data_IF_622245994994
#
_entry.id   IF_622245994994
#
_cell.length_a   1.000
_cell.length_b   1.000
_cell.length_c   1.000
_cell.angle_alpha   90.00
_cell.angle_beta   90.00
_cell.angle_gamma   90.00
#
_symmetry.space_group_name_H-M   'P 1'
#
loop_
_entity.id
_entity.type
_entity.pdbx_description
1 polymer ?
#
# COMPACT_ATOMS: atom_id res chain seq x y z
N UNK A 1 10.27 -9.75 18.96
CA UNK A 1 11.21 -11.44 18.41
C UNK A 1 11.50 -11.85 17.39
N UNK A 2 10.37 -11.78 16.15
CA UNK A 2 10.52 -12.20 15.08
C UNK A 2 11.55 -11.30 14.22
N UNK A 3 11.87 -9.82 13.85
CA UNK A 3 12.33 -9.23 13.02
C UNK A 3 14.11 -9.92 13.39
N UNK A 4 14.39 -9.97 14.98
CA UNK A 4 15.93 -10.43 14.92
C UNK A 4 15.86 -11.85 14.54
N UNK A 5 15.18 -12.60 14.77
CA UNK A 5 15.57 -13.76 13.76
C UNK A 5 15.97 -13.92 12.77
N UNK A 6 15.22 -12.70 12.19
CA UNK A 6 14.74 -13.12 10.86
C UNK A 6 16.31 -12.37 10.18
N UNK A 7 16.80 -11.08 11.00
CA UNK A 7 17.96 -10.88 11.09
C UNK A 7 19.23 -11.68 10.87
N UNK A 8 19.26 -12.51 12.25
CA UNK A 8 20.45 -13.92 12.68
C UNK A 8 20.14 -14.82 11.20
N UNK A 9 18.99 -15.23 10.95
CA UNK A 9 18.86 -15.75 9.74
C UNK A 9 19.71 -15.60 8.46
N UNK A 10 19.27 -14.10 8.28
CA UNK A 10 20.16 -13.69 6.84
C UNK A 10 21.76 -13.55 7.30
N UNK A 11 22.05 -13.32 8.64
CA UNK A 11 23.35 -12.90 8.61
C UNK A 11 24.92 -14.84 8.80
N UNK A 12 23.50 -15.51 9.05
CA UNK A 12 23.96 -16.62 8.72
C UNK A 12 24.04 -17.14 7.56
N UNK A 13 23.33 -16.58 6.83
CA UNK A 13 23.34 -17.55 5.49
C UNK A 13 23.72 -16.63 4.38
N UNK A 14 24.80 -15.48 4.94
CA UNK A 14 25.26 -14.71 3.78
C UNK A 14 26.34 -15.03 2.40
N UNK A 15 26.19 -16.31 2.48
CA UNK A 15 26.94 -17.50 1.11
C UNK A 15 25.72 -17.66 0.32
N UNK A 16 24.71 -17.83 0.85
CA UNK A 16 23.76 -18.37 -0.15
C UNK A 16 22.71 -17.74 -1.47
N UNK A 17 22.89 -18.10 -2.72
CA UNK A 17 22.63 -17.50 -3.58
C UNK A 17 21.13 -17.71 -3.35
N UNK A 18 19.93 -16.73 -3.73
CA UNK A 18 18.80 -16.81 -3.34
C UNK A 18 18.42 -17.22 -2.12
N UNK A 19 17.94 -16.35 -1.30
CA UNK A 19 16.76 -16.89 -0.48
C UNK A 19 15.37 -16.79 -0.50
N UNK A 20 14.78 -17.50 0.33
CA UNK A 20 13.06 -17.72 0.50
C UNK A 20 12.94 -17.64 1.44
N UNK A 21 11.66 -17.03 1.75
CA UNK A 21 10.56 -17.13 2.86
C UNK A 21 9.28 -17.79 2.60
N UNK A 22 9.08 -19.22 3.04
CA UNK A 22 7.57 -19.64 2.62
C UNK A 22 6.64 -18.84 2.83
N UNK A 23 6.45 -18.43 4.83
CA UNK A 23 5.08 -17.99 5.08
C UNK A 23 5.49 -16.51 5.61
N UNK A 24 4.91 -15.34 5.22
CA UNK A 24 5.09 -13.81 6.24
C UNK A 24 3.41 -14.01 6.34
N UNK A 25 3.09 -13.47 7.73
CA UNK A 25 1.71 -13.08 8.16
C UNK A 25 1.31 -11.86 7.85
N UNK A 26 2.59 -10.62 8.19
CA UNK A 26 2.51 -9.21 8.01
C UNK A 26 3.30 -8.52 6.66
N UNK A 27 2.51 -7.45 6.40
CA UNK A 27 3.45 -6.81 5.62
C UNK A 27 4.55 -6.18 6.02
N UNK A 28 4.77 -5.86 7.42
CA UNK A 28 5.82 -5.19 8.02
C UNK A 28 7.05 -6.40 7.35
N UNK A 29 6.93 -7.60 7.80
CA UNK A 29 7.52 -9.09 7.44
C UNK A 29 8.11 -9.13 6.04
N UNK A 30 7.36 -8.68 5.09
CA UNK A 30 7.13 -8.87 3.42
C UNK A 30 8.27 -7.62 3.10
N UNK A 31 8.25 -6.18 4.13
CA UNK A 31 9.27 -5.14 3.52
C UNK A 31 10.24 -5.46 4.24
N UNK A 32 10.71 -5.71 5.55
CA UNK A 32 12.17 -6.11 6.27
C UNK A 32 12.45 -7.21 4.79
N UNK A 33 12.11 -8.25 4.66
CA UNK A 33 12.57 -9.72 3.96
C UNK A 33 12.96 -8.96 2.76
N UNK A 34 12.36 -7.97 1.77
CA UNK A 34 12.83 -7.42 0.70
C UNK A 34 14.05 -6.28 0.83
N UNK A 35 14.03 -5.90 2.16
CA UNK A 35 15.12 -4.91 2.56
C UNK A 35 16.20 -5.49 3.26
N UNK A 36 16.28 -6.95 3.46
CA UNK A 36 17.34 -7.44 3.42
C UNK A 36 17.97 -8.65 2.94
N UNK A 37 17.41 -8.44 1.61
CA UNK A 37 17.75 -8.55 -0.09
C UNK A 37 17.14 -10.48 0.28
N UNK A 38 15.85 -11.08 0.88
CA UNK A 38 15.18 -11.95 0.68
C UNK A 38 14.70 -11.33 -1.03
N UNK A 39 14.70 -12.68 -1.74
CA UNK A 39 14.24 -12.94 -3.73
C UNK A 39 12.83 -13.18 -3.65
N UNK A 40 12.58 -14.54 -2.59
CA UNK A 40 10.90 -15.09 -3.04
C UNK A 40 10.94 -15.13 -1.41
N UNK A 41 9.04 -14.55 -1.31
CA UNK A 41 8.69 -13.85 -0.24
C UNK A 41 7.44 -15.15 -0.62
N UNK A 42 6.78 -15.71 -0.13
CA UNK A 42 5.47 -16.36 0.38
C UNK A 42 4.39 -15.71 1.46
N UNK A 43 3.26 -15.65 1.11
CA UNK A 43 2.26 -14.91 1.60
C UNK A 43 0.96 -15.25 1.61
N UNK A 44 0.07 -15.51 2.44
CA UNK A 44 -1.38 -15.58 2.40
C UNK A 44 -2.19 -14.26 3.23
N UNK A 45 -1.23 -12.94 3.23
CA UNK A 45 -2.00 -12.32 3.69
C UNK A 45 -3.34 -11.55 2.99
N UNK A 46 -3.29 -11.25 1.41
CA UNK A 46 -4.00 -11.26 0.95
C UNK A 46 -5.24 -11.53 0.66
N UNK A 47 -5.28 -13.08 0.95
CA UNK A 47 -6.52 -14.24 1.11
C UNK A 47 -6.75 -14.19 2.65
N UNK A 48 -5.92 -14.10 3.55
CA UNK A 48 -6.38 -13.94 4.59
C UNK A 48 -7.37 -12.33 4.98
N UNK A 49 -7.01 -11.44 4.53
CA UNK A 49 -7.44 -9.99 4.64
C UNK A 49 -9.08 -10.09 3.83
N UNK A 50 -9.12 -11.07 2.32
CA UNK A 50 -10.34 -11.32 1.86
C UNK A 50 -11.19 -12.40 2.83
N UNK A 51 -10.70 -13.08 3.31
CA UNK A 51 -11.70 -13.82 4.09
C UNK A 51 -12.49 -13.18 5.25
N UNK A 52 -11.33 -12.52 5.83
CA UNK A 52 -11.99 -11.61 7.10
C UNK A 52 -13.33 -9.94 6.29
N UNK A 53 -12.71 -10.34 5.10
CA UNK A 53 -13.78 -8.89 4.53
C UNK A 53 -13.21 -7.63 4.79
N UNK A 54 -11.82 -7.37 4.92
CA UNK A 54 -10.83 -6.45 4.80
C UNK A 54 -10.05 -6.66 3.50
N UNK A 55 -10.28 -5.39 3.24
CA UNK A 55 -9.26 -4.38 1.86
C UNK A 55 -8.32 -3.13 2.09
N UNK A 56 -7.28 -3.39 1.54
CA UNK A 56 -6.43 -2.11 1.57
C UNK A 56 -7.24 -0.94 0.73
N UNK A 57 -7.02 0.21 1.79
CA UNK A 57 -7.23 1.82 1.13
C UNK A 57 -5.57 2.42 0.95
N UNK A 58 -5.36 2.29 -0.35
CA UNK A 58 -3.81 2.52 -0.73
C UNK A 58 -4.21 3.83 -1.05
N UNK A 59 -4.99 4.74 -1.27
CA UNK A 59 -5.72 6.34 -1.73
C UNK A 59 -4.62 7.00 -1.43
N UNK A 60 -4.53 7.06 0.31
CA UNK A 60 -4.11 8.18 1.13
C UNK A 60 -2.63 7.86 1.60
N UNK A 61 -2.51 6.72 1.75
CA UNK A 61 -0.77 5.74 1.84
C UNK A 61 0.19 6.35 0.90
N UNK A 62 -0.57 5.87 -0.29
CA UNK A 62 0.48 6.08 -2.17
C UNK A 62 0.95 7.61 -1.51
N UNK A 63 -0.37 8.11 -1.76
CA UNK A 63 -0.02 9.77 -1.81
C UNK A 63 0.86 10.33 -1.11
N UNK A 64 0.92 9.94 0.24
CA UNK A 64 1.74 10.55 1.19
C UNK A 64 3.20 9.91 1.16
N UNK A 65 3.10 8.93 0.72
CA UNK A 65 4.45 8.01 0.22
C UNK A 65 5.41 8.61 -0.85
N UNK A 66 4.42 9.42 -1.87
CA UNK A 66 5.33 9.48 -3.05
C UNK A 66 5.44 11.07 -2.80
N UNK A 67 4.71 12.30 -1.89
CA UNK A 67 5.05 13.36 -1.31
C UNK A 67 6.79 13.14 -0.61
N UNK A 68 6.81 12.24 0.17
CA UNK A 68 7.31 12.10 1.25
C UNK A 68 8.94 11.75 0.62
N UNK A 69 8.72 10.94 -0.57
CA UNK A 69 10.07 10.28 -1.52
C UNK A 69 10.37 11.75 -2.40
N UNK A 70 9.45 12.62 -2.83
CA UNK A 70 9.80 13.37 -3.27
C UNK A 70 10.99 14.82 -2.42
N UNK A 71 10.16 14.50 -1.75
CA UNK A 71 11.21 15.84 -0.49
C UNK A 71 12.45 14.96 -0.58
N UNK A 72 13.14 13.60 0.01
CA UNK A 72 13.51 13.13 0.32
C UNK A 72 14.73 13.42 -0.95
N UNK A 73 14.29 12.84 -1.87
CA UNK A 73 14.82 13.30 -3.50
C UNK A 73 15.30 14.64 -3.59
N UNK A 74 14.59 15.38 -3.81
CA UNK A 74 15.15 17.11 -3.25
C UNK A 74 16.33 17.22 -2.50
N UNK A 75 16.16 16.88 -1.65
CA UNK A 75 16.83 17.04 -0.65
C UNK A 75 17.84 16.36 -0.81
N UNK A 76 18.43 15.70 -1.28
CA UNK A 76 19.35 15.04 -1.79
C UNK A 76 20.26 15.63 -2.99
N UNK A 77 19.31 16.00 -3.50
CA UNK A 77 20.33 16.83 -4.72
C UNK A 77 20.30 17.90 -4.59
N UNK A 78 19.66 18.87 -3.51
CA UNK A 78 20.30 20.39 -2.91
C UNK A 78 21.63 20.27 -2.14
N UNK A 79 21.68 19.33 -1.77
CA UNK A 79 22.96 18.73 -0.77
C UNK A 79 24.34 18.52 -1.42
N UNK A 80 23.66 18.22 -2.83
CA UNK A 80 25.05 17.41 -4.00
C UNK A 80 25.46 19.38 -4.67
N UNK A 81 24.39 20.02 -4.69
CA UNK A 81 24.85 21.28 -5.67
C UNK A 81 25.25 22.24 -4.02
N UNK A 82 25.27 22.25 -3.03
CA UNK A 82 26.43 22.80 -1.83
C UNK A 82 27.63 22.27 -1.85
N UNK A 83 28.03 21.35 -2.88
CA UNK A 83 29.85 21.07 -3.37
C UNK A 83 30.26 22.18 -4.35
N UNK A 84 29.19 22.54 -5.13
CA UNK A 84 29.64 23.63 -6.28
C UNK A 84 29.77 24.98 -5.35
N UNK A 85 30.83 25.76 -5.33
CA UNK A 85 30.62 27.08 -4.56
C UNK A 85 30.39 28.39 -6.03
N UNK A 86 29.10 27.84 -6.15
CA UNK A 86 28.52 29.42 -6.82
C UNK A 86 27.24 29.87 -6.18
N UNK A 87 27.43 30.82 -5.43
CA UNK A 87 26.88 32.45 -5.59
C UNK A 87 25.20 31.93 -5.55
N UNK A 88 24.50 32.80 -4.76
CA UNK A 88 23.24 33.21 -4.78
C UNK A 88 22.33 33.52 -5.95
N UNK A 89 21.24 32.63 -5.77
CA UNK A 89 20.30 33.93 -5.87
C UNK A 89 18.59 33.43 -5.29
N UNK A 90 18.21 34.49 -4.46
CA UNK A 90 17.09 34.52 -3.78
C UNK A 90 15.90 34.79 -5.36
N UNK A 91 14.85 33.84 -4.40
CA UNK A 91 13.38 34.23 -4.87
C UNK A 91 12.06 33.53 -3.84
N UNK A 92 11.52 34.18 -2.61
CA UNK A 92 10.52 33.58 -1.97
C UNK A 92 9.00 33.87 -2.08
N UNK A 93 8.72 32.39 -2.39
CA UNK A 93 7.10 32.52 -2.76
C UNK A 93 6.45 31.39 -1.84
N UNK A 94 5.99 31.79 -0.72
CA UNK A 94 5.08 31.31 0.01
C UNK A 94 3.70 30.76 -0.58
N UNK A 95 4.07 28.92 -0.53
CA UNK A 95 2.79 28.66 -0.59
C UNK A 95 2.07 27.93 0.91
N UNK A 96 1.01 28.81 1.15
CA UNK A 96 0.10 28.31 2.48
C UNK A 96 -0.58 27.44 2.36
N UNK A 97 -0.10 26.43 2.53
CA UNK A 97 -0.64 24.98 2.99
C UNK A 97 -1.91 25.00 4.16
N UNK A 98 -3.04 25.78 3.52
CA UNK A 98 -3.97 25.74 4.58
C UNK A 98 -4.09 24.23 4.96
N UNK A 99 -3.56 23.43 6.16
CA UNK A 99 -4.14 22.06 6.21
C UNK A 99 -4.93 21.75 6.09
N UNK A 100 -6.08 21.03 5.17
CA UNK A 100 -7.19 20.30 5.06
C UNK A 100 -7.15 19.16 5.99
N UNK A 101 -7.83 19.93 7.73
CA UNK A 101 -8.41 19.20 8.27
C UNK A 101 -9.13 18.13 7.93
N UNK A 102 -9.15 16.78 7.75
CA UNK A 102 -9.83 15.80 7.60
C UNK A 102 -10.39 15.10 8.74
N UNK A 103 -11.25 15.60 8.77
CA UNK A 103 -12.63 14.95 10.58
C UNK A 103 -12.64 13.67 10.47
N UNK A 104 -11.53 12.79 10.44
CA UNK A 104 -12.33 11.39 10.67
C UNK A 104 -10.98 10.63 11.65
N UNK A 105 -11.28 10.47 12.69
CA UNK A 105 -9.88 9.84 13.67
C UNK A 105 -9.21 9.32 13.48
N UNK A 106 -8.14 8.65 13.77
CA UNK A 106 -7.13 7.81 13.67
C UNK A 106 -7.49 6.67 12.13
N UNK A 107 -7.11 7.17 11.06
CA UNK A 107 -7.54 6.47 10.05
C UNK A 107 -7.01 4.88 10.00
N UNK A 108 -7.44 3.84 10.00
CA UNK A 108 -7.85 2.47 9.71
C UNK A 108 -7.48 2.57 8.14
N UNK A 109 -5.94 2.36 7.34
CA UNK A 109 -5.82 2.26 6.11
C UNK A 109 -6.76 0.94 5.57
N UNK A 110 -7.29 0.03 6.46
CA UNK A 110 -8.25 -1.38 5.93
C UNK A 110 -9.68 -0.52 6.26
N UNK A 111 -10.40 -1.27 4.82
CA UNK A 111 -11.83 -1.35 5.06
C UNK A 111 -12.50 -2.38 5.31
N UNK A 112 -13.14 -2.69 6.87
CA UNK A 112 -14.05 -3.17 7.00
C UNK A 112 -15.49 -3.79 6.45
N UNK A 113 -15.29 -4.44 5.17
CA UNK A 113 -16.61 -4.55 4.81
C UNK A 113 -17.54 -5.16 5.18
N UNK A 114 -17.62 -5.69 6.31
CA UNK A 114 -18.72 -6.01 7.17
C UNK A 114 -19.64 -4.53 7.45
N UNK A 115 -18.89 -3.48 7.86
CA UNK A 115 -19.47 -2.55 8.50
C UNK A 115 -20.67 -1.75 7.73
N UNK A 116 -21.34 -1.95 8.53
CA UNK A 116 -22.86 -0.50 8.08
C UNK A 116 -23.00 0.26 7.29
N UNK A 117 -21.80 1.31 7.49
CA UNK A 117 -21.08 2.56 6.55
C UNK A 117 -21.20 2.22 5.67
N UNK A 118 -20.55 0.88 4.37
CA UNK A 118 -20.53 0.99 3.54
C UNK A 118 -22.05 0.56 2.23
N UNK A 119 -22.82 0.32 3.41
CA UNK A 119 -24.59 -0.30 2.67
C UNK A 119 -24.21 0.66 1.75
N UNK A 120 -24.97 1.68 1.72
CA UNK A 120 -24.84 2.86 0.78
C UNK A 120 -23.47 3.90 0.24
N UNK A 121 -22.55 3.12 0.20
CA UNK A 121 -21.06 3.46 -0.25
C UNK A 121 -20.67 3.40 -1.79
N UNK A 122 -21.29 4.53 -2.88
CA UNK A 122 -20.66 3.97 -4.30
C UNK A 122 -20.02 4.45 -4.72
N UNK A 123 -18.49 4.43 -3.54
CA UNK A 123 -17.31 5.03 -4.05
C UNK A 123 -16.51 3.32 -4.54
N UNK A 124 -15.13 3.19 -5.30
CA UNK A 124 -14.59 1.91 -5.32
C UNK A 124 -14.05 2.21 -3.70
N UNK A 125 -13.79 0.74 -3.80
CA UNK A 125 -12.17 0.19 -2.69
C UNK A 125 -11.43 1.38 -2.29
N UNK A 126 -10.32 1.85 -3.51
CA UNK A 126 -9.98 2.80 -3.53
C UNK A 126 -9.76 3.80 -4.99
N UNK A 127 -9.81 4.59 -4.52
CA UNK A 127 -9.89 5.64 -5.86
C UNK A 127 -8.39 6.02 -6.65
N UNK A 128 -7.89 5.76 -6.26
CA UNK A 128 -5.90 5.64 -6.98
C UNK A 128 -5.76 3.94 -7.52
N UNK A 129 -6.41 3.16 -7.10
CA UNK A 129 -6.61 1.50 -7.36
C UNK A 129 -6.70 1.34 -9.18
N UNK A 130 -5.45 0.82 -9.77
CA UNK A 130 -6.09 0.50 -11.16
C UNK A 130 -6.83 -0.83 -11.25
N UNK A 131 -6.82 -1.61 -10.18
CA UNK A 131 -7.04 -2.97 -10.31
C UNK A 131 -8.44 -3.19 -10.94
N UNK A 132 -8.65 -4.81 -11.15
CA UNK A 132 -10.26 -4.85 -11.66
C UNK A 132 -11.13 -4.26 -11.57
N UNK A 133 -11.19 -4.14 -9.99
CA UNK A 133 -12.41 -4.08 -9.29
C UNK A 133 -12.45 -2.19 -8.50
N UNK A 134 -11.65 -1.98 -8.51
CA UNK A 134 -11.37 0.02 -8.84
C UNK A 134 -11.29 0.30 -10.50
N UNK A 135 -10.99 -0.15 -11.26
CA UNK A 135 -10.85 0.76 -12.29
C UNK A 135 -11.89 0.74 -12.84
N UNK A 136 -12.17 1.79 -14.22
CA UNK A 136 -13.04 1.86 -15.24
C UNK A 136 -12.56 1.33 -16.58
N UNK A 137 -12.28 0.25 -16.38
CA UNK A 137 -12.16 -0.08 -18.17
C UNK A 137 -13.12 0.77 -19.34
N UNK A 138 -12.29 1.99 -20.15
CA UNK A 138 -12.44 2.07 -21.27
C UNK A 138 -12.24 1.15 -22.07
N UNK A 139 -12.84 0.73 -23.09
CA UNK A 139 -11.79 -0.18 -24.02
C UNK A 139 -12.01 0.67 -25.23
N UNK A 140 -10.07 1.09 -25.37
CA UNK A 140 -9.58 1.68 -26.37
C UNK A 140 -9.75 1.41 -27.62
N UNK A 141 -10.47 0.49 -28.11
CA UNK A 141 -10.84 0.39 -29.44
C UNK A 141 -12.31 -0.12 -29.71
N UNK A 142 -13.30 0.39 -30.22
CA UNK A 142 -14.67 0.80 -29.99
C UNK A 142 -15.20 -1.13 -30.88
N UNK A 143 -15.21 -1.78 -29.63
CA UNK A 143 -15.31 -3.06 -29.70
C UNK A 143 -16.30 -3.51 -29.32
N UNK A 144 -17.24 -2.79 -27.99
CA UNK A 144 -18.71 -2.79 -27.40
C UNK A 144 -19.32 -1.97 -27.58
N UNK A 145 -19.88 -1.15 -28.78
CA UNK A 145 -20.98 0.30 -28.09
C UNK A 145 -20.17 1.32 -27.34
N UNK A 146 -19.04 1.32 -26.94
CA UNK A 146 -19.04 2.67 -26.06
C UNK A 146 -19.03 2.14 -24.75
N UNK A 147 -19.56 1.24 -24.27
CA UNK A 147 -19.77 0.76 -22.93
C UNK A 147 -18.39 1.02 -22.37
N UNK A 148 -18.12 1.83 -21.46
CA UNK A 148 -17.37 1.58 -20.47
C UNK A 148 -17.86 0.44 -19.06
N UNK A 149 -17.17 0.17 -18.56
CA UNK A 149 -17.47 -0.99 -17.89
C UNK A 149 -17.23 -0.10 -16.21
N UNK A 150 -18.54 0.02 -15.66
CA UNK A 150 -18.54 0.82 -13.91
C UNK A 150 -17.41 -0.19 -13.29
N UNK A 151 -16.89 0.09 -12.56
CA UNK A 151 -16.03 -0.15 -11.02
C UNK A 151 -16.98 -0.73 -10.65
N UNK A 152 -16.31 -1.88 -9.65
CA UNK A 152 -17.37 -2.42 -8.55
C UNK A 152 -17.58 -1.95 -6.68
N UNK A 153 -18.83 -1.25 -6.93
CA UNK A 153 -18.23 -0.12 -5.52
C UNK A 153 -18.47 -1.09 -3.90
N UNK A 154 -18.15 0.11 -3.21
CA UNK A 154 -17.74 -0.87 -1.46
C UNK A 154 -19.69 -1.40 -0.98
N UNK A 155 -20.60 -0.68 -1.68
CA UNK A 155 -21.91 -1.18 -1.00
C UNK A 155 -22.65 -1.87 -1.58
N UNK A 156 -22.19 -2.90 -3.19
CA UNK A 156 -21.99 -3.75 -3.93
C UNK A 156 -21.36 -5.25 -3.19
N UNK A 157 -20.19 -5.01 -3.16
CA UNK A 157 -19.31 -5.83 -2.37
C UNK A 157 -19.59 -6.09 -0.75
N UNK A 158 -20.57 -5.11 0.19
CA UNK A 158 -20.74 -4.94 1.22
C UNK A 158 -22.34 -6.14 1.06
N UNK A 159 -22.95 -6.02 0.10
CA UNK A 159 -23.76 -6.59 -0.49
C UNK A 159 -23.75 -8.24 -0.74
N UNK A 160 -22.75 -8.29 -1.20
CA UNK A 160 -22.53 -9.63 -1.48
C UNK A 160 -21.60 -10.55 -0.20
N UNK A 161 -21.18 -9.89 0.62
CA UNK A 161 -20.12 -10.07 2.01
C UNK A 161 -21.91 -10.60 2.89
N UNK A 162 -22.91 -9.55 2.62
CA UNK A 162 -23.87 -9.97 3.54
C UNK A 162 -24.88 -11.35 3.42
N UNK A 163 -24.76 -11.39 2.22
CA UNK A 163 -25.55 -12.50 1.25
C UNK A 163 -24.24 -13.93 1.36
N UNK A 164 -23.37 -13.36 1.52
CA UNK A 164 -22.63 -15.01 1.37
C UNK A 164 -21.90 -15.24 0.46
N UNK A 165 -21.98 -14.48 -0.63
CA UNK A 165 -21.29 -15.04 -2.16
C UNK A 165 -20.14 -14.92 -1.99
N UNK A 166 -19.46 -16.24 -2.64
CA UNK A 166 -18.26 -16.56 -2.83
C UNK A 166 -17.64 -15.79 -3.64
N UNK A 167 -18.37 -14.59 -4.18
CA UNK A 167 -17.90 -13.45 -5.22
C UNK A 167 -16.89 -12.12 -4.63
N UNK A 168 -17.33 -12.28 -3.42
CA UNK A 168 -17.09 -11.25 -2.72
C UNK A 168 -15.36 -11.08 -2.25
N UNK A 169 -15.18 -12.40 -2.04
CA UNK A 169 -13.91 -12.89 -1.62
C UNK A 169 -12.76 -13.17 -2.50
N UNK A 170 -13.30 -12.90 -3.70
CA UNK A 170 -12.54 -13.12 -4.67
C UNK A 170 -12.75 -11.98 -5.33
N UNK A 171 -13.48 -10.94 -5.47
CA UNK A 171 -12.85 -9.35 -5.26
C UNK A 171 -11.99 -8.44 -4.89
N UNK A 172 -12.80 -9.31 -3.93
CA UNK A 172 -11.42 -8.77 -2.28
C UNK A 172 -10.16 -8.87 -2.29
N UNK A 173 -10.11 -10.31 -2.70
CA UNK A 173 -8.43 -10.97 -3.11
C UNK A 173 -7.75 -10.01 -4.08
N UNK A 174 -8.93 -9.90 -5.42
CA UNK A 174 -8.10 -9.44 -6.39
C UNK A 174 -7.63 -8.00 -6.21
N UNK A 175 -8.09 -6.97 -4.73
CA UNK A 175 -7.72 -5.71 -4.51
C UNK A 175 -6.45 -5.84 -3.93
N UNK A 176 -6.57 -6.39 -3.17
CA UNK A 176 -5.72 -6.72 -1.97
C UNK A 176 -4.46 -7.46 -2.65
N UNK A 177 -4.44 -8.46 -3.41
CA UNK A 177 -3.37 -9.03 -4.21
C UNK A 177 -2.89 -7.53 -5.08
N UNK A 178 -3.61 -6.71 -5.64
CA UNK A 178 -3.12 -5.72 -6.31
C UNK A 178 -2.02 -4.80 -5.38
N UNK A 179 -3.11 -4.43 -4.92
CA UNK A 179 -2.11 -3.60 -3.90
C UNK A 179 -1.11 -3.91 -3.06
N UNK A 180 -1.04 -5.72 -2.81
CA UNK A 180 0.54 -6.18 -2.17
C UNK A 180 1.43 -5.79 -3.40
N UNK A 181 1.27 -6.21 -4.70
CA UNK A 181 2.23 -6.37 -6.15
C UNK A 181 2.87 -4.65 -6.02
N UNK A 182 1.95 -3.67 -5.83
CA UNK A 182 2.38 -2.23 -6.06
C UNK A 182 2.87 -1.93 -4.81
N UNK A 183 3.13 -2.51 -3.82
CA UNK A 183 3.85 -2.02 -2.83
C UNK A 183 5.49 -2.69 -2.88
N UNK A 184 4.96 -4.09 -3.29
CA UNK A 184 6.16 -4.58 -3.34
C UNK A 184 7.45 -4.10 -4.18
N UNK A 185 6.52 -3.56 -5.61
CA UNK A 185 7.00 -3.17 -6.95
C UNK A 185 7.93 -1.50 -6.07
N UNK A 186 7.04 -0.77 -5.77
CA UNK A 186 7.44 0.25 -5.33
C UNK A 186 9.20 0.32 -3.99
N UNK A 187 8.98 -0.97 -2.88
CA UNK A 187 9.73 -1.05 -2.25
C UNK A 187 11.04 -1.51 -3.33
N UNK A 188 10.93 -2.22 -4.55
CA UNK A 188 12.11 -2.74 -5.29
C UNK A 188 12.43 -1.58 -6.19
N UNK A 189 11.48 -0.43 -6.02
CA UNK A 189 12.48 0.57 -6.98
C UNK A 189 12.62 1.59 -5.85
N UNK A 190 11.88 1.85 -4.58
CA UNK A 190 13.26 2.51 -3.32
C UNK A 190 14.00 2.18 -3.01
N UNK A 191 14.52 0.49 -2.86
CA UNK A 191 15.92 0.11 -2.92
C UNK A 191 16.87 0.47 -4.06
N UNK A 192 16.60 0.04 -5.30
CA UNK A 192 17.31 0.72 -6.10
C UNK A 192 17.66 2.46 -6.07
N UNK A 193 16.69 3.09 -5.72
CA UNK A 193 17.16 4.49 -5.49
C UNK A 193 18.54 5.07 -3.80
N UNK A 194 18.29 3.84 -2.98
CA UNK A 194 18.79 3.80 -1.76
C UNK A 194 18.19 4.44 -0.69
N UNK A 195 16.74 4.05 -0.83
CA UNK A 195 15.51 4.64 0.06
C UNK A 195 15.26 3.68 0.61
N UNK A 196 15.32 2.61 0.04
CA UNK A 196 14.27 1.49 0.91
C UNK A 196 14.30 1.39 2.68
N UNK A 197 15.62 1.67 3.20
CA UNK A 197 14.83 1.73 4.78
C UNK A 197 13.48 3.17 5.02
N UNK A 198 13.67 3.97 4.00
CA UNK A 198 12.76 5.09 4.50
C UNK A 198 11.32 4.92 3.67
N UNK A 199 10.90 3.97 2.96
CA UNK A 199 9.79 3.42 2.69
C UNK A 199 9.79 1.81 3.36
N UNK A 200 10.38 1.73 4.23
CA UNK A 200 9.87 0.35 5.02
C UNK A 200 9.75 1.22 6.14
N UNK A 201 10.13 1.80 6.91
CA UNK A 201 9.83 2.53 8.13
C UNK A 201 8.68 3.64 8.19
N UNK A 202 8.74 4.48 6.81
CA UNK A 202 7.15 4.95 6.32
C UNK A 202 6.06 3.87 6.64
N UNK A 203 6.35 2.53 6.31
CA UNK A 203 4.72 1.84 5.95
C UNK A 203 4.75 1.16 7.19
N UNK A 204 6.02 0.98 7.91
CA UNK A 204 5.62 0.46 9.47
C UNK A 204 4.99 1.53 10.34
N UNK A 205 5.66 3.02 10.62
CA UNK A 205 4.60 3.89 10.70
C UNK A 205 3.10 3.83 10.27
N UNK A 206 2.65 3.61 9.17
CA UNK A 206 1.22 2.85 8.84
C UNK A 206 0.90 1.59 9.27
N UNK A 207 2.23 0.53 9.59
CA UNK A 207 1.75 -0.32 9.74
C UNK A 207 1.01 -1.02 10.46
N UNK A 208 1.11 -0.37 12.30
CA UNK A 208 0.25 0.26 13.07
C UNK A 208 -1.25 -0.21 12.47
N UNK A 209 -1.35 0.28 11.33
CA UNK A 209 -2.84 0.41 10.90
C UNK A 209 -3.23 -0.75 9.88
N UNK A 210 -2.21 -1.38 9.82
CA UNK A 210 -2.44 -2.42 8.31
C UNK A 210 -2.68 -3.99 9.17
N UNK A 211 -2.28 -4.30 9.86
CA UNK A 211 -2.76 -5.63 10.93
C UNK A 211 -3.47 -6.11 10.52
N UNK A 212 -4.15 -7.45 10.11
CA UNK A 212 -4.38 -8.46 10.15
C UNK A 212 -5.13 -9.10 11.63
N UNK A 213 -6.24 -9.28 12.27
CA UNK A 213 -6.53 -9.83 13.37
C UNK A 213 -6.41 -9.72 14.65
N UNK A 214 -5.65 -8.85 15.09
CA UNK A 214 -4.83 -9.00 16.65
C UNK A 214 -5.20 -7.59 17.30
N UNK A 215 -5.44 -6.18 16.94
CA UNK A 215 -5.94 -5.55 17.58
C UNK A 215 -7.64 -5.51 17.36
N UNK A 216 -8.31 -5.99 18.68
CA UNK A 216 -9.60 -5.47 18.86
C UNK A 216 -9.65 -3.90 19.26
N UNK A 217 -10.20 -2.76 18.36
CA UNK A 217 -10.63 -1.75 18.70
C UNK A 217 -11.02 -1.83 20.18
N UNK A 218 -10.19 -2.16 21.55
CA UNK A 218 -11.54 -1.29 22.13
C UNK A 218 -12.43 0.17 21.58
N UNK A 219 -13.33 0.18 22.09
CA UNK A 219 -14.04 1.34 22.24
C UNK A 219 -12.66 2.70 22.18
#
# INVERSE_FOLDING_TARGET
MLQKKLIQLVNDNSKVKNLAILQTKNLSQILLAGLLGIDIIGTDLPTALSREGKCWDISHIYDAWMKRKIEILQKATTAQDEKIDVITVTTTEKLDNKVIKSDVGGKCHVLDLNDAVYKHDLNPISKTCKCYVCNNIVDQKGSNNGKCRPFFTRSYLHHLRNVKELLAEVLSFCHNFHTLLVWIEELNHSVKLGLGKEVTQFLQEQDVILCSSDHTPNC
#
